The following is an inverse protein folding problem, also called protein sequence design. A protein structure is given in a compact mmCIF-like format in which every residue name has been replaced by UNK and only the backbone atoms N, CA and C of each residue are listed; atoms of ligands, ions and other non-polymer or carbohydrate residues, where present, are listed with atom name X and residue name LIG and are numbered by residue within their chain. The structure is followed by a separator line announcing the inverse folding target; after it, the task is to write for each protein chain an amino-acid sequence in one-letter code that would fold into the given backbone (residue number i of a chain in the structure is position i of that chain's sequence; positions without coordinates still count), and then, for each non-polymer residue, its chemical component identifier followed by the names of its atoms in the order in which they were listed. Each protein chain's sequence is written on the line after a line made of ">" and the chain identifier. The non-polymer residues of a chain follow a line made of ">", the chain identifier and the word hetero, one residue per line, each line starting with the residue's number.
data_IF_155829773369
#
_entry.id   IF_155829773369
#
_cell.length_a   1.000
_cell.length_b   1.000
_cell.length_c   1.000
_cell.angle_alpha   90.00
_cell.angle_beta   90.00
_cell.angle_gamma   90.00
#
_symmetry.space_group_name_H-M   'P 1'
#
loop_
_entity.id
_entity.type
_entity.pdbx_description
1 polymer ?
#
# COMPACT_ATOMS: atom_id res chain seq x y z
N UNK A 1 -30.35 9.83 13.76
CA UNK A 1 -29.21 10.05 13.38
C UNK A 1 -28.14 9.19 14.04
N UNK A 2 -28.25 9.01 15.77
CA UNK A 2 -26.90 8.72 16.21
C UNK A 2 -26.66 7.32 16.35
N UNK A 3 -27.87 6.29 16.23
CA UNK A 3 -27.94 5.12 16.09
C UNK A 3 -26.95 4.54 15.24
N UNK A 4 -27.35 5.21 13.86
CA UNK A 4 -26.74 4.47 12.82
C UNK A 4 -25.06 4.98 12.37
N UNK A 5 -24.76 6.31 13.28
CA UNK A 5 -23.29 6.59 13.18
C UNK A 5 -22.44 5.73 14.54
N UNK A 6 -23.23 5.24 15.07
CA UNK A 6 -22.31 3.98 16.25
C UNK A 6 -22.63 2.77 15.38
N UNK A 7 -23.69 2.79 15.01
CA UNK A 7 -23.24 0.95 13.99
C UNK A 7 -22.35 1.04 12.97
N UNK A 8 -22.10 2.18 12.22
CA UNK A 8 -21.24 2.53 11.07
C UNK A 8 -19.49 2.22 11.91
N UNK A 9 -19.64 3.03 13.26
CA UNK A 9 -18.34 3.11 13.72
C UNK A 9 -18.23 1.32 14.00
N UNK A 10 -18.98 0.93 14.87
CA UNK A 10 -18.46 -0.73 15.27
C UNK A 10 -18.57 -1.27 13.85
N UNK A 11 -19.44 -1.44 12.54
CA UNK A 11 -18.80 -2.31 11.30
C UNK A 11 -17.68 -1.97 10.91
N UNK A 12 -17.02 -0.45 10.99
CA UNK A 12 -15.60 -0.24 10.81
C UNK A 12 -14.69 -1.11 11.62
N UNK A 13 -14.59 -0.85 12.84
CA UNK A 13 -14.05 -1.74 13.86
C UNK A 13 -13.89 -3.32 13.32
N UNK A 14 -15.18 -3.88 13.33
CA UNK A 14 -15.06 -5.63 12.95
C UNK A 14 -14.09 -5.30 11.85
N UNK A 15 -14.86 -4.42 10.67
CA UNK A 15 -14.05 -4.54 9.35
C UNK A 15 -12.24 -4.83 9.36
N UNK A 16 -12.29 -3.88 9.81
CA UNK A 16 -10.24 -3.55 10.30
C UNK A 16 -9.76 -4.88 11.03
N UNK A 17 -10.66 -4.90 12.23
CA UNK A 17 -9.80 -6.33 12.70
C UNK A 17 -9.92 -7.42 12.15
N UNK A 18 -10.92 -7.76 11.34
CA UNK A 18 -11.13 -9.24 10.32
C UNK A 18 -10.16 -8.72 9.63
N UNK A 19 -9.74 -7.38 8.98
CA UNK A 19 -8.77 -6.98 7.83
C UNK A 19 -7.40 -7.79 8.37
N UNK A 20 -7.06 -7.21 9.27
CA UNK A 20 -5.82 -7.48 10.13
C UNK A 20 -5.62 -8.77 10.76
N UNK A 21 -6.74 -9.62 11.29
CA UNK A 21 -6.72 -10.69 11.43
C UNK A 21 -6.15 -11.82 9.83
N UNK A 22 -7.08 -11.38 9.03
CA UNK A 22 -6.23 -11.91 7.73
C UNK A 22 -5.05 -12.06 6.94
N UNK A 23 -4.58 -10.54 6.91
CA UNK A 23 -3.46 -10.17 7.21
C UNK A 23 -1.82 -10.83 7.62
N UNK A 24 -2.45 -11.03 9.41
CA UNK A 24 -2.00 -11.66 10.22
C UNK A 24 -0.83 -13.67 10.05
N UNK A 25 -2.69 -13.92 9.21
CA UNK A 25 -2.44 -15.29 9.11
C UNK A 25 -1.88 -15.33 7.60
N UNK A 26 -1.99 -14.29 6.97
CA UNK A 26 -1.01 -14.48 5.10
C UNK A 26 0.14 -14.46 5.97
N UNK A 27 0.69 -13.57 6.98
CA UNK A 27 2.11 -13.29 7.22
C UNK A 27 2.99 -14.93 7.93
N UNK A 28 2.01 -15.32 8.57
CA UNK A 28 2.32 -16.71 9.83
C UNK A 28 2.53 -17.56 8.10
N UNK A 29 1.54 -17.73 6.85
CA UNK A 29 1.41 -18.90 6.29
C UNK A 29 2.71 -18.25 5.39
N UNK A 30 3.10 -17.21 5.06
CA UNK A 30 4.34 -16.78 4.26
C UNK A 30 5.47 -17.16 5.23
N UNK A 31 5.95 -16.89 5.90
CA UNK A 31 6.91 -17.43 7.25
C UNK A 31 7.00 -18.89 7.38
N UNK A 32 6.32 -19.70 6.82
CA UNK A 32 6.66 -21.19 6.80
C UNK A 32 7.05 -21.51 5.38
N UNK A 33 6.76 -20.77 4.50
CA UNK A 33 7.05 -21.64 3.29
C UNK A 33 7.67 -20.15 2.20
N UNK A 34 9.02 -20.01 2.30
CA UNK A 34 9.88 -19.53 1.35
C UNK A 34 10.08 -18.17 1.48
N UNK A 35 10.29 -17.57 2.28
CA UNK A 35 10.76 -16.64 2.73
C UNK A 35 12.39 -16.78 3.09
N UNK A 36 12.90 -17.71 3.30
CA UNK A 36 14.62 -17.99 3.22
C UNK A 36 14.98 -17.92 2.11
N UNK A 37 14.01 -18.26 1.00
CA UNK A 37 14.69 -18.17 -0.57
C UNK A 37 14.49 -17.09 -0.73
N UNK A 38 13.81 -16.31 -0.55
CA UNK A 38 13.59 -14.40 -0.65
C UNK A 38 14.79 -13.59 -0.26
N UNK A 39 14.75 -14.05 1.28
CA UNK A 39 15.79 -13.10 2.10
C UNK A 39 17.34 -13.35 1.25
N UNK A 40 17.66 -14.45 1.10
CA UNK A 40 18.96 -14.19 0.01
C UNK A 40 18.85 -13.48 -1.00
N UNK A 41 18.24 -12.90 -1.61
CA UNK A 41 17.69 -12.45 -3.15
C UNK A 41 17.67 -11.15 -3.04
N UNK A 42 18.86 -10.17 -2.74
CA UNK A 42 18.91 -9.05 -2.75
C UNK A 42 17.98 -8.41 -4.07
N UNK A 43 17.36 -7.04 -4.01
CA UNK A 43 16.57 -6.70 -4.90
C UNK A 43 17.63 -5.38 -5.82
N UNK A 44 17.68 -5.78 -6.80
CA UNK A 44 18.43 -5.21 -8.15
C UNK A 44 17.90 -3.80 -9.01
N UNK A 45 18.84 -3.18 -8.92
CA UNK A 45 18.39 -1.71 -9.55
C UNK A 45 17.11 -2.06 -10.51
N UNK A 46 18.30 -2.60 -11.54
CA UNK A 46 17.29 -3.14 -12.76
C UNK A 46 16.07 -3.87 -12.41
N UNK A 47 15.58 -3.96 -11.75
CA UNK A 47 14.57 -5.12 -11.16
C UNK A 47 13.65 -3.87 -10.57
N UNK A 48 14.20 -2.70 -10.18
CA UNK A 48 13.09 -1.40 -9.82
C UNK A 48 12.82 -0.77 -10.83
N UNK A 49 14.05 -0.40 -11.69
CA UNK A 49 13.72 0.24 -13.01
C UNK A 49 12.79 -0.12 -13.85
N UNK A 50 12.64 -1.02 -14.51
CA UNK A 50 11.92 -2.02 -15.17
C UNK A 50 10.44 -2.40 -14.42
N UNK A 51 10.46 -2.56 -12.91
CA UNK A 51 8.75 -2.49 -12.12
C UNK A 51 8.27 -0.17 -12.25
N UNK A 52 9.35 -0.06 -12.29
CA UNK A 52 8.86 2.07 -12.25
C UNK A 52 8.51 1.88 -13.43
N UNK A 53 8.74 1.40 -14.93
CA UNK A 53 8.62 1.56 -16.43
C UNK A 53 7.51 1.09 -16.71
N UNK A 54 6.91 0.04 -16.06
CA UNK A 54 5.54 -0.52 -16.04
C UNK A 54 4.75 0.02 -15.21
N UNK A 55 4.81 0.49 -14.29
CA UNK A 55 3.88 2.07 -13.38
C UNK A 55 2.95 2.58 -14.24
N UNK A 56 1.99 2.52 -14.55
CA UNK A 56 1.58 3.56 -14.99
C UNK A 56 1.35 5.05 -13.80
N UNK A 57 1.26 6.66 -15.23
CA UNK A 57 1.14 7.60 -14.38
C UNK A 57 -0.36 8.37 -13.98
N UNK A 58 -0.95 7.59 -14.53
CA UNK A 58 -2.67 7.93 -14.61
C UNK A 58 -3.38 7.25 -13.38
N UNK A 59 -2.69 5.98 -12.39
CA UNK A 59 -3.53 6.06 -11.35
C UNK A 59 -3.98 6.91 -10.20
N UNK A 60 -4.85 7.28 -9.62
CA UNK A 60 -5.72 7.84 -8.68
C UNK A 60 -4.87 8.06 -7.50
N UNK A 61 -3.69 9.36 -7.89
CA UNK A 61 -3.22 9.14 -6.70
C UNK A 61 -4.10 9.10 -5.09
N UNK A 62 -2.93 8.59 -4.20
CA UNK A 62 -3.55 8.74 -2.66
C UNK A 62 -3.11 10.13 -2.23
N UNK A 63 -3.71 10.52 -0.65
CA UNK A 63 -4.03 11.52 -0.07
C UNK A 63 -2.17 12.58 -0.47
N UNK A 64 -1.03 11.56 -0.59
CA UNK A 64 0.39 11.51 -0.40
C UNK A 64 0.70 12.25 -1.48
N UNK A 65 -0.12 12.18 -2.94
CA UNK A 65 0.50 12.68 -4.13
C UNK A 65 1.82 12.26 -4.46
N UNK A 66 2.69 11.83 -4.26
CA UNK A 66 3.90 11.78 -4.24
C UNK A 66 4.98 10.48 -4.58
N UNK A 67 4.25 9.17 -5.04
CA UNK A 67 4.70 8.11 -5.44
C UNK A 67 5.56 8.30 -6.81
N UNK A 68 4.57 7.78 -7.36
CA UNK A 68 5.16 7.19 -9.01
C UNK A 68 5.50 8.38 -9.86
N UNK A 69 4.86 9.40 -10.07
CA UNK A 69 5.71 10.58 -10.85
C UNK A 69 6.91 11.71 -10.17
N UNK A 70 7.62 11.24 -8.94
CA UNK A 70 8.29 11.29 -8.14
C UNK A 70 9.27 10.85 -8.37
N UNK A 71 9.14 9.23 -8.03
CA UNK A 71 10.35 8.44 -8.27
C UNK A 71 10.44 8.13 -10.03
N UNK A 72 9.92 8.72 -10.97
CA UNK A 72 10.01 8.78 -12.52
C UNK A 72 11.02 9.90 -13.09
N UNK A 73 10.55 11.22 -11.98
CA UNK A 73 11.25 12.51 -12.08
C UNK A 73 12.36 12.25 -11.42
N UNK A 74 13.01 11.79 -10.18
CA UNK A 74 14.39 11.67 -9.50
C UNK A 74 15.09 11.11 -10.16
N UNK A 75 14.77 10.45 -11.52
CA UNK A 75 16.32 9.30 -12.25
C UNK A 75 16.83 8.43 -11.61
N UNK A 76 17.89 7.90 -11.77
CA UNK A 76 18.72 6.69 -11.56
C UNK A 76 18.94 6.66 -9.80
N UNK A 77 19.39 8.27 -9.67
CA UNK A 77 20.31 7.59 -7.89
C UNK A 77 19.15 7.68 -7.08
N UNK A 78 18.13 8.43 -7.51
CA UNK A 78 16.68 8.01 -6.95
C UNK A 78 16.16 6.57 -6.48
N UNK A 79 16.12 5.91 -7.94
CA UNK A 79 16.30 4.42 -7.89
C UNK A 79 17.10 3.88 -7.28
N UNK A 80 18.20 4.27 -7.36
CA UNK A 80 18.95 3.38 -6.55
C UNK A 80 18.79 3.41 -4.82
N UNK A 81 18.76 4.77 -4.36
CA UNK A 81 18.37 4.84 -3.32
C UNK A 81 16.99 3.81 -2.57
N UNK A 82 15.79 4.25 -3.59
CA UNK A 82 15.27 3.30 -3.70
C UNK A 82 14.93 1.79 -2.86
N UNK A 83 15.55 1.16 -4.13
CA UNK A 83 16.35 0.16 -4.32
C UNK A 83 17.38 -0.15 -2.50
N UNK A 84 17.92 0.59 -2.50
CA UNK A 84 18.88 0.13 -1.10
C UNK A 84 17.68 0.37 -0.12
N UNK A 85 16.23 1.26 0.33
CA UNK A 85 15.57 1.39 1.35
C UNK A 85 14.52 -0.43 0.95
N UNK A 86 14.33 -0.50 0.09
CA UNK A 86 13.36 -1.84 0.10
C UNK A 86 14.36 -3.30 0.24
N UNK A 87 15.81 -3.32 0.12
CA UNK A 87 16.48 -3.60 0.42
C UNK A 87 16.59 -4.07 2.33
N UNK A 88 16.71 -3.12 2.55
CA UNK A 88 16.22 -2.63 4.35
C UNK A 88 15.66 -3.16 4.90
N UNK A 89 14.34 -3.15 4.53
CA UNK A 89 13.04 -3.42 4.72
C UNK A 89 12.65 -4.87 4.54
N UNK A 90 13.43 -5.18 3.59
CA UNK A 90 13.56 -7.17 3.25
C UNK A 90 14.40 -8.00 4.32
N UNK A 91 15.50 -7.24 4.77
CA UNK A 91 17.13 -7.44 5.59
C UNK A 91 15.90 -7.71 6.65
N UNK A 92 15.03 -6.38 7.24
CA UNK A 92 14.88 -6.25 8.50
C UNK A 92 13.33 -7.26 9.16
N UNK A 93 12.67 -8.12 7.88
CA UNK A 93 12.27 -8.48 8.13
C UNK A 93 10.97 -8.37 9.04
N UNK A 94 10.73 -7.35 9.44
CA UNK A 94 9.99 -6.34 10.04
C UNK A 94 9.30 -4.99 9.65
N UNK A 95 7.87 -5.88 9.12
CA UNK A 95 7.28 -4.20 8.17
C UNK A 95 6.96 -3.48 9.75
N UNK A 96 7.82 -2.22 9.68
CA UNK A 96 7.04 -1.05 10.31
C UNK A 96 5.51 -1.14 10.47
N UNK A 97 5.25 -0.45 12.12
CA UNK A 97 4.28 -0.77 12.84
C UNK A 97 3.45 0.26 12.40
N UNK A 98 3.85 1.17 12.01
CA UNK A 98 3.13 2.57 11.01
C UNK A 98 2.55 2.18 10.10
N UNK A 99 3.30 1.08 8.89
CA UNK A 99 2.81 0.08 7.27
C UNK A 99 1.82 -0.70 7.61
N UNK A 100 1.84 -1.22 8.81
CA UNK A 100 0.82 -2.03 9.22
C UNK A 100 -0.44 -1.99 9.45
N UNK A 101 -0.83 0.08 9.95
CA UNK A 101 -1.85 0.41 9.91
C UNK A 101 -2.14 1.53 8.71
N UNK A 102 -2.62 0.33 7.50
CA UNK A 102 -3.38 1.52 6.42
C UNK A 102 -4.20 2.96 6.52
N UNK A 103 -3.94 4.01 6.19
CA UNK A 103 -5.20 4.47 6.27
C UNK A 103 -6.51 4.39 5.13
N UNK A 104 -7.40 4.04 5.62
CA UNK A 104 -8.19 4.03 4.78
C UNK A 104 -9.05 5.60 4.54
N UNK A 105 -8.64 6.19 3.34
CA UNK A 105 -9.14 7.43 2.56
C UNK A 105 -10.34 6.94 2.07
N UNK A 106 -11.85 7.43 2.21
CA UNK A 106 -12.72 7.41 1.84
C UNK A 106 -12.45 8.34 0.31
N UNK A 107 -12.19 7.96 -0.63
CA UNK A 107 -12.30 8.85 -2.01
C UNK A 107 -13.99 9.29 -2.55
N UNK A 108 -14.67 9.76 -2.48
CA UNK A 108 -15.83 10.20 -3.14
C UNK A 108 -15.57 10.08 -4.50
N UNK A 109 -16.01 9.26 -5.51
CA UNK A 109 -16.27 9.17 -7.19
C UNK A 109 -17.12 10.11 -7.43
N UNK A 110 -17.25 11.28 -7.79
CA UNK A 110 -18.11 12.07 -8.61
C UNK A 110 -18.80 11.43 -9.54
N UNK A 111 -19.88 9.97 -9.66
CA UNK A 111 -20.09 9.41 -10.64
C UNK A 111 -21.98 9.98 -10.46
N UNK A 112 -22.60 10.42 -11.01
CA UNK A 112 -23.83 10.79 -11.32
C UNK A 112 -24.40 11.93 -10.50
N UNK A 113 -23.59 13.65 -10.95
CA UNK A 113 -25.02 14.52 -10.40
C UNK A 113 -26.22 13.73 -10.96
N UNK A 114 -27.43 13.41 -9.90
CA UNK A 114 -28.56 13.49 -10.64
C UNK A 114 -29.31 15.00 -10.47
N UNK A 115 -29.19 15.70 -11.74
CA UNK A 115 -30.10 16.89 -12.38
C UNK A 115 -31.56 16.53 -11.80
N UNK A 116 -31.09 17.67 -10.54
CA UNK A 116 -32.69 17.99 -10.00
C UNK A 116 -33.75 18.61 -11.09
N UNK A 117 -34.60 17.70 -11.62
CA UNK A 117 -35.74 18.52 -13.17
C UNK A 117 -36.14 19.16 -11.85
N UNK A 118 -36.79 20.72 -12.21
CA UNK A 118 -37.19 21.35 -11.21
C UNK A 118 -38.88 20.74 -11.97
#
# INVERSE_FOLDING_TARGET
>A
MERYKLARKQAKLVVTAAKTATFSRLYEKLEGKGWDKLIFRQIRVEEVVGAMHKMSRSRATGPDKFLVEFWKSVGRAGLEWLTTLFNVIFMMKKMLEEWRWGAMVPLYKNKGDIKKLQ
#
